data_IF_785151258314
#
_entry.id   IF_785151258314
#
_cell.length_a   1.000
_cell.length_b   1.000
_cell.length_c   1.000
_cell.angle_alpha   90.00
_cell.angle_beta   90.00
_cell.angle_gamma   90.00
#
_symmetry.space_group_name_H-M   'P 1'
#
loop_
_entity.id
_entity.type
_entity.pdbx_description
1 polymer ?
#
# COMPACT_ATOMS: atom_id res chain seq x y z
N UNK A 1 -7.75 -13.23 -14.86
CA UNK A 1 -6.59 -12.30 -14.40
C UNK A 1 -6.36 -12.31 -12.43
N UNK A 2 -5.28 -12.63 -12.43
CA UNK A 2 -4.66 -12.12 -11.14
C UNK A 2 -4.90 -10.71 -10.89
N UNK A 3 -5.68 -10.04 -10.17
CA UNK A 3 -5.87 -8.50 -9.55
C UNK A 3 -4.20 -8.22 -9.23
N UNK A 4 -3.64 -7.25 -9.32
CA UNK A 4 -2.05 -6.63 -8.81
C UNK A 4 -2.98 -5.40 -8.12
N UNK A 5 -2.57 -5.15 -6.53
CA UNK A 5 -2.62 -3.83 -5.91
C UNK A 5 -1.54 -3.74 -5.51
N UNK A 6 -1.67 -2.21 -6.04
CA UNK A 6 -0.51 -1.30 -4.93
C UNK A 6 -0.82 -1.26 -3.52
N UNK A 7 -0.55 -0.69 -2.76
CA UNK A 7 -0.65 -0.12 -1.70
C UNK A 7 -0.29 1.07 -0.70
N UNK A 8 -0.64 2.53 -0.20
CA UNK A 8 0.50 3.40 0.20
C UNK A 8 -0.70 3.62 1.18
N UNK A 9 -0.09 3.97 2.46
CA UNK A 9 -0.70 4.93 3.95
C UNK A 9 0.07 4.95 4.69
N UNK A 10 -0.77 5.55 5.66
CA UNK A 10 0.20 6.12 6.48
C UNK A 10 0.99 5.43 7.66
N UNK A 11 2.18 6.11 8.36
CA UNK A 11 2.96 5.20 9.19
C UNK A 11 2.30 5.39 10.28
N UNK A 12 1.06 6.16 10.37
CA UNK A 12 0.66 6.51 12.23
C UNK A 12 -0.78 4.90 12.11
N UNK A 13 -0.47 4.47 10.38
CA UNK A 13 -1.65 3.18 10.79
C UNK A 13 -2.96 3.90 10.60
N UNK A 14 -3.94 2.67 10.00
CA UNK A 14 -5.05 2.85 9.48
C UNK A 14 -6.07 3.35 10.65
N UNK A 15 -6.82 4.02 10.24
CA UNK A 15 -8.23 4.06 10.98
C UNK A 15 -9.28 3.09 11.35
N UNK A 16 -10.50 3.06 12.05
CA UNK A 16 -10.71 1.97 12.25
C UNK A 16 -12.01 1.59 10.84
N UNK A 17 -12.25 2.91 10.21
CA UNK A 17 -13.04 2.95 8.89
C UNK A 17 -12.47 2.74 7.84
N UNK A 18 -10.70 3.31 7.83
CA UNK A 18 -10.30 2.11 6.97
C UNK A 18 -10.39 0.70 6.99
N UNK A 19 -9.79 0.37 7.93
CA UNK A 19 -9.99 -1.20 8.20
C UNK A 19 -11.09 -2.12 7.50
N UNK A 20 -11.99 -1.30 8.08
CA UNK A 20 -13.36 -1.83 7.67
C UNK A 20 -13.61 -1.64 6.02
N UNK A 21 -13.67 -0.67 5.83
CA UNK A 21 -13.28 -0.82 4.13
C UNK A 21 -12.66 -1.92 3.53
N UNK A 22 -11.27 -2.06 3.70
CA UNK A 22 -10.11 -3.33 3.10
C UNK A 22 -11.21 -4.76 2.20
N UNK A 23 -12.08 -5.35 3.41
CA UNK A 23 -12.88 -6.45 2.70
C UNK A 23 -13.47 -6.00 1.78
N UNK A 24 -13.91 -5.34 1.19
CA UNK A 24 -14.74 -4.96 0.01
C UNK A 24 -14.34 -4.36 -0.86
N UNK A 25 -12.56 -4.14 -1.33
CA UNK A 25 -11.71 -4.07 -2.18
C UNK A 25 -10.77 -4.96 -2.51
N UNK A 26 -10.58 -5.74 -1.68
CA UNK A 26 -9.10 -6.50 -1.81
C UNK A 26 -9.84 -8.10 -1.58
N UNK A 27 -9.21 -8.63 -2.53
CA UNK A 27 -10.07 -10.20 -3.03
C UNK A 27 -8.82 -10.94 -2.60
N UNK A 28 -9.21 -12.59 -2.29
CA UNK A 28 -8.67 -13.25 -2.17
C UNK A 28 -7.60 -13.52 -3.23
N UNK A 29 -6.60 -14.12 -3.20
CA UNK A 29 -5.55 -14.78 -4.74
C UNK A 29 -5.59 -13.11 -5.15
N UNK A 30 -5.33 -11.80 -4.87
CA UNK A 30 -4.84 -10.48 -4.87
C UNK A 30 -3.47 -10.57 -4.79
N UNK A 31 -2.27 -10.53 -5.55
CA UNK A 31 -1.14 -9.92 -5.93
C UNK A 31 -0.67 -8.11 -4.85
N UNK A 32 -0.60 -8.40 -3.90
CA UNK A 32 -0.31 -7.06 -3.10
C UNK A 32 1.23 -6.83 -3.29
N UNK A 33 1.45 -5.24 -3.65
CA UNK A 33 2.77 -4.68 -3.52
C UNK A 33 2.47 -3.36 -2.70
N UNK A 34 3.13 -3.36 -1.66
CA UNK A 34 3.45 -2.36 -0.67
C UNK A 34 4.91 -1.71 -0.18
N UNK A 35 4.99 -0.94 0.79
CA UNK A 35 6.73 -0.20 1.09
C UNK A 35 7.10 -0.75 2.18
N UNK A 36 6.78 -2.31 2.83
CA UNK A 36 7.40 -2.23 3.93
C UNK A 36 7.37 -1.29 5.63
N UNK A 37 7.02 -0.40 5.49
CA UNK A 37 6.93 0.43 6.10
C UNK A 37 5.81 -0.03 7.43
N UNK A 38 6.18 0.40 8.90
CA UNK A 38 5.48 0.39 10.04
C UNK A 38 4.28 1.28 9.71
N UNK A 39 2.49 1.24 10.52
CA UNK A 39 1.85 1.73 10.32
C UNK A 39 1.08 1.05 9.57
N UNK A 40 0.22 1.58 8.65
CA UNK A 40 -0.24 1.37 7.42
C UNK A 40 -0.18 -0.27 6.85
N UNK A 41 0.91 0.26 5.71
CA UNK A 41 1.61 -1.09 5.49
C UNK A 41 2.21 -2.62 6.38
N UNK A 42 1.90 -2.38 7.34
CA UNK A 42 2.65 -3.76 7.99
C UNK A 42 0.93 -3.97 8.27
N UNK A 43 0.05 -3.21 8.45
CA UNK A 43 -1.71 -3.90 9.01
C UNK A 43 -2.21 -4.06 7.60
N UNK A 44 -1.72 -3.51 6.27
CA UNK A 44 -2.28 -3.96 4.88
C UNK A 44 -1.64 -5.47 4.56
N UNK A 45 0.20 -5.74 5.33
CA UNK A 45 0.38 -6.63 5.06
C UNK A 45 -0.06 -7.70 6.26
N UNK A 46 -0.33 -8.13 6.84
CA UNK A 46 -1.12 -8.67 8.56
C UNK A 46 -2.48 -9.00 7.24
N UNK A 47 -3.27 -7.80 6.90
CA UNK A 47 -4.50 -8.41 6.64
C UNK A 47 -3.93 -9.26 4.96
N UNK A 48 -3.61 -9.13 4.02
CA UNK A 48 -3.28 -10.06 2.96
C UNK A 48 -2.76 -11.14 3.42
N UNK A 49 -2.10 -11.57 3.86
CA UNK A 49 -1.61 -12.66 4.50
C UNK A 49 -3.25 -13.42 4.80
N UNK A 50 -3.82 -13.21 6.10
CA UNK A 50 -4.97 -13.40 6.27
C UNK A 50 -5.72 -13.89 5.43
N UNK A 51 -6.04 -13.10 4.27
CA UNK A 51 -7.11 -13.31 3.35
C UNK A 51 -6.33 -14.01 1.77
N UNK A 52 -5.19 -14.39 1.69
CA UNK A 52 -4.11 -15.07 0.57
C UNK A 52 -3.16 -15.83 1.46
N UNK A 53 -2.97 -16.93 1.96
CA UNK A 53 -2.12 -17.57 2.77
C UNK A 53 -0.80 -18.23 1.94
N UNK A 54 -1.09 -17.81 0.64
CA UNK A 54 0.16 -17.96 -0.54
C UNK A 54 1.04 -17.16 -0.24
N UNK A 55 2.47 -17.54 -0.28
CA UNK A 55 4.17 -16.86 -0.06
C UNK A 55 3.90 -15.70 -0.87
N UNK A 56 3.38 -15.81 -2.24
CA UNK A 56 3.95 -15.26 -3.48
C UNK A 56 2.88 -13.89 -4.11
N UNK A 57 2.04 -13.66 -2.52
CA UNK A 57 0.85 -13.05 -3.29
C UNK A 57 1.24 -11.52 -2.20
N UNK A 58 2.20 -11.59 -1.71
CA UNK A 58 3.27 -10.04 -1.39
C UNK A 58 4.43 -9.80 -1.05
N UNK A 59 4.35 -8.72 -2.15
CA UNK A 59 5.73 -8.06 -2.61
C UNK A 59 6.01 -6.48 -1.44
N UNK A 60 7.15 -7.01 -1.13
CA UNK A 60 7.65 -5.72 -0.46
C UNK A 60 8.88 -4.80 -0.89
N UNK A 61 8.49 -3.62 -0.77
CA UNK A 61 9.45 -2.66 -1.71
C UNK A 61 9.91 -2.18 -0.52
N UNK A 62 10.93 -2.24 -0.02
CA UNK A 62 11.69 -1.56 1.28
C UNK A 62 12.10 -0.27 1.22
N UNK A 63 12.22 0.69 1.63
CA UNK A 63 12.92 1.89 1.81
C UNK A 63 14.47 1.54 2.01
N UNK A 64 15.49 2.29 1.44
CA UNK A 64 16.88 2.44 1.84
C UNK A 64 17.05 2.96 3.34
N UNK A 65 16.35 3.61 3.95
CA UNK A 65 16.29 3.79 5.38
C UNK A 65 15.72 3.29 5.91
N UNK A 66 15.86 2.65 7.11
CA UNK A 66 15.30 0.97 7.62
C UNK A 66 14.86 1.70 8.88
N UNK A 67 14.88 2.93 9.28
CA UNK A 67 14.12 3.39 11.01
C UNK A 67 12.58 2.92 10.67
N UNK A 68 11.73 3.35 9.67
CA UNK A 68 10.64 3.20 9.63
C UNK A 68 9.97 1.57 9.41
N UNK A 69 10.99 1.03 8.89
CA UNK A 69 10.64 -0.55 8.19
C UNK A 69 9.85 -1.26 9.02
N UNK A 70 8.80 -2.08 8.70
CA UNK A 70 8.20 -3.22 9.26
C UNK A 70 9.13 -4.37 9.78
N UNK A 71 9.05 -5.01 10.69
CA UNK A 71 9.41 -6.54 10.95
C UNK A 71 10.39 -7.24 9.47
N UNK A 72 11.01 -8.04 9.32
CA UNK A 72 10.98 -8.80 8.30
C UNK A 72 9.97 -9.86 8.21
N UNK A 73 9.51 -10.39 7.48
CA UNK A 73 8.59 -11.04 7.00
C UNK A 73 9.29 -12.06 6.04
N UNK A 74 9.16 -13.68 6.30
CA UNK A 74 9.78 -14.35 5.25
C UNK A 74 9.06 -15.19 4.17
N UNK A 75 7.41 -14.76 4.87
CA UNK A 75 6.82 -15.38 3.69
C UNK A 75 6.51 -14.25 2.83
N UNK A 76 6.53 -13.31 2.39
CA UNK A 76 6.67 -12.26 1.40
C UNK A 76 8.15 -12.53 0.66
N UNK A 77 7.53 -11.92 -0.53
CA UNK A 77 9.02 -11.65 -1.36
C UNK A 77 9.57 -9.80 -1.11
N UNK A 78 10.40 -10.17 -0.76
CA UNK A 78 11.16 -8.42 -0.45
C UNK A 78 12.35 -8.54 -1.51
N UNK A 79 11.94 -7.83 -2.08
CA UNK A 79 12.94 -6.60 -3.32
C UNK A 79 13.86 -6.03 -2.78
N UNK A 80 15.10 -5.56 -3.11
CA UNK A 80 15.99 -4.87 -3.03
C UNK A 80 15.35 -3.13 -2.81
N UNK A 81 16.19 -2.54 -1.73
CA UNK A 81 16.30 -1.58 -0.72
C UNK A 81 16.54 -0.61 -1.72
N UNK A 82 15.46 0.76 -2.05
CA UNK A 82 15.69 2.07 -2.87
C UNK A 82 14.86 2.97 -2.06
N UNK A 83 15.14 3.99 -2.54
CA UNK A 83 14.88 5.47 -2.18
C UNK A 83 13.08 5.71 -1.66
N UNK A 84 12.46 6.26 -0.90
CA UNK A 84 10.68 5.98 -1.12
C UNK A 84 10.30 6.36 -2.09
N UNK A 85 10.86 7.62 -2.82
CA UNK A 85 10.28 8.23 -4.03
C UNK A 85 10.43 7.39 -5.30
N UNK A 86 11.48 6.95 -5.35
CA UNK A 86 11.65 5.61 -6.64
C UNK A 86 10.70 4.39 -6.33
N UNK A 87 10.96 3.91 -5.08
CA UNK A 87 10.40 2.88 -4.40
C UNK A 87 8.43 2.54 -4.71
N UNK A 88 8.33 3.93 -4.03
CA UNK A 88 7.15 4.40 -4.53
C UNK A 88 6.17 4.14 -5.99
N UNK A 89 7.06 4.69 -6.81
CA UNK A 89 6.80 4.56 -8.65
C UNK A 89 7.00 2.95 -8.80
N UNK A 90 7.99 2.40 -7.96
CA UNK A 90 7.98 0.55 -8.41
C UNK A 90 6.39 0.36 -8.03
N UNK A 91 6.08 0.59 -6.63
CA UNK A 91 4.64 -0.29 -6.02
C UNK A 91 3.62 0.28 -7.29
N UNK A 92 3.10 1.45 -7.50
CA UNK A 92 2.55 2.02 -8.81
C UNK A 92 2.90 1.25 -9.67
N UNK A 93 3.83 1.36 -10.55
CA UNK A 93 4.34 0.59 -12.05
C UNK A 93 3.88 -0.74 -11.40
N UNK A 94 4.00 -1.94 -10.65
CA UNK A 94 3.60 -3.20 -10.41
C UNK A 94 2.23 -3.47 -10.48
N UNK A 95 1.52 -2.72 -9.81
CA UNK A 95 -0.14 -2.43 -9.55
C UNK A 95 -0.41 -2.43 -10.81
N UNK A 96 -2.09 -2.83 -10.80
CA UNK A 96 -3.21 -2.71 -11.37
C UNK A 96 -4.41 -1.78 -11.05
N UNK A 97 -3.96 -1.91 -9.96
CA UNK A 97 -4.76 -0.41 -9.19
C UNK A 97 -4.35 -0.27 -7.75
N UNK A 98 -4.12 1.01 -7.47
CA UNK A 98 -3.35 1.38 -6.08
C UNK A 98 -4.95 2.37 -5.10
N UNK A 99 -4.46 1.24 -3.74
CA UNK A 99 -5.53 1.53 -2.68
C UNK A 99 -4.74 2.43 -1.71
N UNK A 100 -5.34 3.61 -1.25
CA UNK A 100 -4.35 4.77 -0.75
C UNK A 100 -5.18 4.98 0.73
N UNK A 101 -4.59 5.17 1.90
CA UNK A 101 -5.33 5.21 3.12
C UNK A 101 -4.49 6.04 4.07
N UNK A 102 -4.75 7.39 3.33
CA UNK A 102 -3.73 8.70 4.11
C UNK A 102 -4.35 8.92 5.43
N UNK A 103 -3.46 9.75 6.39
CA UNK A 103 -4.26 10.15 7.91
C UNK A 103 -4.79 11.80 7.51
N UNK A 104 -5.32 11.86 6.53
CA UNK A 104 -5.73 13.18 6.46
C UNK A 104 -5.76 13.63 5.13
N UNK A 105 -6.17 15.59 4.45
CA UNK A 105 -6.05 15.86 3.42
C UNK A 105 -4.99 15.93 2.57
N UNK A 106 -4.72 16.06 1.39
CA UNK A 106 -3.51 16.13 0.48
C UNK A 106 -2.54 17.24 1.54
N UNK A 107 -0.85 17.37 1.20
CA UNK A 107 0.02 18.46 1.62
C UNK A 107 0.79 17.74 1.15
N UNK A 108 1.65 18.77 1.05
CA UNK A 108 3.03 18.88 0.88
C UNK A 108 4.14 18.00 1.52
N UNK A 109 5.17 17.18 1.08
CA UNK A 109 5.93 15.94 2.00
C UNK A 109 5.57 15.08 2.53
N UNK A 110 3.95 14.77 2.30
CA UNK A 110 3.28 13.56 2.29
C UNK A 110 3.76 12.21 1.62
N UNK A 111 4.52 11.14 2.17
CA UNK A 111 4.68 9.96 1.05
C UNK A 111 3.48 9.53 0.33
N UNK A 112 2.86 9.53 1.60
CA UNK A 112 1.15 9.08 0.72
C UNK A 112 0.68 9.41 -0.46
N UNK A 113 0.79 11.16 -0.22
CA UNK A 113 0.38 11.75 -1.17
C UNK A 113 0.94 11.63 -2.49
N UNK A 114 2.21 11.50 -2.44
CA UNK A 114 2.89 11.64 -3.44
C UNK A 114 3.03 10.60 -4.47
N UNK A 115 3.11 9.51 -3.48
CA UNK A 115 2.47 8.00 -4.26
C UNK A 115 1.17 7.54 -5.02
N UNK A 116 -0.22 8.25 -4.72
CA UNK A 116 -1.30 8.60 -5.61
C UNK A 116 -0.87 9.72 -6.35
N UNK A 117 -0.31 10.88 -6.34
CA UNK A 117 -0.34 11.77 -7.30
C UNK A 117 0.24 11.37 -8.12
N UNK A 118 1.39 10.41 -7.99
CA UNK A 118 2.21 9.38 -9.18
C UNK A 118 1.54 8.50 -10.02
N UNK A 119 0.73 7.98 -9.41
CA UNK A 119 -0.53 7.14 -9.60
C UNK A 119 -1.29 7.71 -10.86
N UNK A 120 -1.96 9.17 -10.51
CA UNK A 120 -3.07 9.50 -11.02
C UNK A 120 -2.18 10.21 -12.34
N UNK A 121 -0.97 10.56 -11.99
CA UNK A 121 -0.09 11.30 -13.30
C UNK A 121 0.12 9.98 -14.22
N UNK A 122 0.03 8.98 -14.34
CA UNK A 122 0.40 7.84 -15.05
C UNK A 122 -0.93 7.15 -15.66
N UNK A 123 -1.87 7.77 -15.27
CA UNK A 123 -3.45 7.17 -15.55
C UNK A 123 -3.65 5.69 -14.43
N UNK A 124 -2.68 5.44 -13.30
CA UNK A 124 -3.32 4.36 -12.84
C UNK A 124 -4.06 4.29 -12.34
N UNK A 125 -5.66 3.74 -11.82
CA UNK A 125 -6.43 3.70 -11.22
C UNK A 125 -6.55 3.74 -9.76
N UNK A 126 -7.00 4.76 -8.97
CA UNK A 126 -6.81 4.94 -7.13
C UNK A 126 -7.86 4.79 -6.60
N UNK A 127 -8.19 4.10 -5.34
CA UNK A 127 -9.49 4.05 -4.12
C UNK A 127 -8.40 5.02 -3.29
N UNK A 128 -9.00 5.95 -3.04
CA UNK A 128 -8.75 6.60 -1.67
C UNK A 128 -9.78 6.88 -0.75
N UNK A 129 -9.30 5.48 0.80
CA UNK A 129 -10.39 5.76 1.48
C UNK A 129 -9.53 6.86 2.43
N UNK A 130 -10.21 7.76 3.25
CA UNK A 130 -9.97 8.50 4.39
C UNK A 130 -10.51 7.84 5.36
N UNK A 131 -9.69 9.01 6.84
CA UNK A 131 -10.35 8.24 7.54
C UNK A 131 -11.31 8.09 8.50
N UNK A 132 -12.95 8.92 7.56
CA UNK A 132 -13.96 8.87 8.25
C UNK A 132 -14.50 7.29 7.47
N UNK A 133 -13.87 6.76 6.35
CA UNK A 133 -14.13 6.15 5.88
C UNK A 133 -14.80 6.11 4.23
N UNK A 134 -15.18 7.92 4.10
CA UNK A 134 -14.97 8.34 2.65
C UNK A 134 -14.72 7.44 1.93
N UNK A 135 -14.52 6.82 0.68
CA UNK A 135 -13.89 6.70 -0.48
C UNK A 135 -14.15 7.49 -1.31
N UNK A 136 -12.98 7.92 -2.41
CA UNK A 136 -13.04 9.06 -3.63
C UNK A 136 -12.25 8.16 -4.92
N UNK A 137 -12.77 7.67 -6.00
CA UNK A 137 -11.47 7.12 -6.48
C UNK A 137 -11.15 8.67 -7.75
N UNK A 138 -10.08 8.23 -7.69
CA UNK A 138 -9.38 9.01 -8.90
C UNK A 138 -8.50 8.78 -9.95
#
# INVERSE_FOLDING_TARGET
>A
MTDRIGFTGTRNGMSAAQHAWLPSVFSPGTLLHHGGCVGADAQMHAFAFERTPDTDAVTVHPPINPRLRMPYDPRALWLPAKDYLDRDRDIVDASTLLLATPDGPRRSGSGTWYTIDYAVSIKRPVLVCYPDGKVDPL
#
